data_IF_255485886539
#
_entry.id   IF_255485886539
#
_cell.length_a   1.000
_cell.length_b   1.000
_cell.length_c   1.000
_cell.angle_alpha   90.00
_cell.angle_beta   90.00
_cell.angle_gamma   90.00
#
_symmetry.space_group_name_H-M   'P 1'
#
loop_
_entity.id
_entity.type
_entity.pdbx_description
1 polymer ?
#
# COMPACT_ATOMS: atom_id res chain seq x y z
N UNK A 1 -12.26 24.11 3.32
CA UNK A 1 -12.98 23.43 4.28
C UNK A 1 -11.51 23.34 5.15
N UNK A 2 -10.64 23.96 5.30
CA UNK A 2 -9.58 23.64 5.90
C UNK A 2 -9.95 23.03 7.60
N UNK A 3 -10.67 24.04 8.10
CA UNK A 3 -10.62 23.63 9.99
C UNK A 3 -11.23 22.32 9.87
N UNK A 4 -12.61 22.04 8.85
CA UNK A 4 -12.95 20.73 9.23
C UNK A 4 -12.60 19.64 9.35
N UNK A 5 -11.94 19.32 7.68
CA UNK A 5 -10.23 18.61 7.55
C UNK A 5 -9.66 18.32 8.98
N UNK A 6 -9.37 19.24 9.59
CA UNK A 6 -8.29 19.10 10.70
C UNK A 6 -8.98 18.54 11.88
N UNK A 7 -10.19 18.55 12.15
CA UNK A 7 -11.19 18.56 13.49
C UNK A 7 -11.79 17.04 12.98
N UNK A 8 -12.42 16.67 11.97
CA UNK A 8 -12.66 15.17 11.45
C UNK A 8 -12.11 14.55 10.89
N UNK A 9 -11.44 14.56 9.76
CA UNK A 9 -10.65 13.98 8.56
C UNK A 9 -9.48 13.47 9.63
N UNK A 10 -8.92 14.42 9.85
CA UNK A 10 -7.29 14.21 10.24
C UNK A 10 -7.02 13.46 11.29
N UNK A 11 -8.15 13.27 12.25
CA UNK A 11 -8.04 12.21 13.43
C UNK A 11 -8.37 10.68 13.34
N UNK A 12 -8.84 10.45 12.17
CA UNK A 12 -9.21 9.40 11.79
C UNK A 12 -7.58 8.31 11.26
N UNK A 13 -6.51 9.24 11.12
CA UNK A 13 -5.49 8.54 10.28
C UNK A 13 -5.06 8.86 12.20
N UNK A 14 -3.74 7.14 11.84
CA UNK A 14 -3.06 6.64 13.50
C UNK A 14 -1.99 7.10 12.73
N UNK A 15 -1.08 7.41 14.11
CA UNK A 15 0.15 7.41 14.18
C UNK A 15 1.08 6.60 14.24
N UNK A 16 2.17 6.45 14.02
CA UNK A 16 2.99 5.69 13.50
C UNK A 16 2.95 4.61 14.83
N UNK A 17 3.57 5.55 16.08
CA UNK A 17 4.10 4.57 17.26
C UNK A 17 2.43 3.46 17.48
N UNK A 18 0.68 3.69 17.37
CA UNK A 18 -0.13 2.98 17.49
C UNK A 18 -0.76 2.40 16.08
N UNK A 19 -0.30 2.40 14.92
CA UNK A 19 -0.55 1.45 13.78
C UNK A 19 0.30 0.61 13.78
N UNK A 20 -0.12 -0.72 13.47
CA UNK A 20 0.38 -2.29 12.63
C UNK A 20 1.41 -1.76 11.79
N UNK A 21 2.29 -2.66 12.10
CA UNK A 21 3.58 -2.01 10.79
C UNK A 21 3.90 -3.63 10.41
N UNK A 22 4.16 -4.00 9.02
CA UNK A 22 4.45 -4.88 8.10
C UNK A 22 5.03 -6.01 8.77
N UNK A 23 6.28 -5.58 10.00
CA UNK A 23 6.81 -6.69 10.42
C UNK A 23 5.69 -7.42 11.78
N UNK A 24 4.73 -6.77 12.07
CA UNK A 24 3.58 -7.49 12.80
C UNK A 24 3.59 -8.38 12.24
N UNK A 25 3.41 -9.44 11.06
CA UNK A 25 2.56 -9.83 10.14
C UNK A 25 3.07 -11.10 8.92
N UNK A 26 4.73 -10.33 9.31
CA UNK A 26 5.71 -11.25 8.99
C UNK A 26 7.11 -12.04 9.42
N UNK A 27 7.13 -13.02 9.29
CA UNK A 27 8.59 -13.70 10.37
C UNK A 27 10.04 -12.40 9.90
N UNK A 28 10.34 -12.36 11.37
CA UNK A 28 11.24 -11.17 11.81
C UNK A 28 13.06 -12.35 12.23
N UNK A 29 13.64 -11.64 11.13
CA UNK A 29 15.28 -12.53 11.54
C UNK A 29 15.34 -11.70 12.75
N UNK A 30 15.33 -10.72 12.86
CA UNK A 30 16.14 -9.89 14.51
C UNK A 30 15.65 -10.71 15.47
N UNK A 31 14.54 -10.43 15.62
CA UNK A 31 13.30 -11.06 17.03
C UNK A 31 13.81 -12.76 17.12
N UNK A 32 13.79 -13.24 15.73
CA UNK A 32 13.64 -14.71 15.89
C UNK A 32 14.76 -15.83 15.56
N UNK A 33 15.87 -14.63 15.36
CA UNK A 33 17.40 -15.27 14.88
C UNK A 33 17.17 -16.55 13.87
N UNK A 34 18.49 -16.75 12.82
CA UNK A 34 18.10 -17.80 12.00
C UNK A 34 17.46 -18.94 12.07
N UNK A 35 17.20 -20.10 13.42
CA UNK A 35 16.83 -21.16 13.19
C UNK A 35 15.31 -20.64 13.11
N UNK A 36 15.22 -19.49 14.36
CA UNK A 36 13.56 -19.27 14.56
C UNK A 36 13.08 -18.54 13.00
N UNK A 37 13.58 -17.80 12.59
CA UNK A 37 13.19 -17.45 11.02
C UNK A 37 13.04 -18.14 10.05
N UNK A 38 14.00 -19.27 9.72
CA UNK A 38 14.30 -20.31 8.67
C UNK A 38 12.85 -21.56 8.97
N UNK A 39 12.94 -21.58 10.03
CA UNK A 39 11.15 -22.39 10.62
C UNK A 39 9.91 -21.87 10.56
N UNK A 40 9.91 -20.33 10.76
CA UNK A 40 8.76 -19.31 10.57
C UNK A 40 8.43 -19.49 8.96
N UNK A 41 9.53 -19.23 8.13
CA UNK A 41 9.66 -19.03 6.72
C UNK A 41 8.98 -20.70 6.20
N UNK A 42 9.45 -21.81 6.96
CA UNK A 42 8.88 -22.97 6.35
C UNK A 42 7.37 -23.09 6.52
N UNK A 43 6.58 -22.85 8.05
CA UNK A 43 5.35 -22.57 8.33
C UNK A 43 4.62 -21.95 7.41
N UNK A 44 5.25 -20.61 7.08
CA UNK A 44 4.34 -19.64 6.03
C UNK A 44 4.54 -20.51 4.96
N UNK A 45 4.93 -20.96 4.41
CA UNK A 45 5.55 -21.59 2.86
C UNK A 45 4.53 -22.54 2.89
N UNK A 46 4.44 -23.54 3.77
CA UNK A 46 3.34 -24.67 4.03
C UNK A 46 1.68 -23.95 4.17
N UNK A 47 1.35 -23.31 5.17
CA UNK A 47 0.16 -22.77 4.62
C UNK A 47 -0.08 -22.26 3.97
N UNK A 48 0.78 -21.31 3.20
CA UNK A 48 0.37 -21.25 1.94
C UNK A 48 0.55 -21.99 0.52
N UNK A 49 1.16 -23.17 0.61
CA UNK A 49 1.05 -24.09 0.02
C UNK A 49 -0.52 -24.69 -0.15
N UNK A 50 -1.27 -24.86 1.05
CA UNK A 50 -2.91 -25.43 0.99
C UNK A 50 -3.50 -24.54 0.92
N UNK A 51 -3.61 -23.23 0.12
CA UNK A 51 -4.34 -22.23 -0.61
C UNK A 51 -4.14 -22.59 -2.14
N UNK A 52 -5.46 -22.76 -2.48
CA UNK A 52 -5.59 -22.83 -4.50
C UNK A 52 -4.34 -21.54 -5.35
N UNK A 53 -3.11 -22.46 -5.86
CA UNK A 53 -2.49 -21.54 -6.44
C UNK A 53 -3.20 -20.32 -7.39
N UNK A 54 -4.46 -20.37 -8.04
CA UNK A 54 -5.61 -19.80 -8.81
C UNK A 54 -6.07 -18.66 -8.29
N UNK A 55 -5.97 -18.69 -7.01
CA UNK A 55 -6.82 -17.61 -6.16
C UNK A 55 -6.32 -16.36 -6.79
N UNK A 56 -7.15 -15.54 -7.62
CA UNK A 56 -6.39 -14.32 -8.06
C UNK A 56 -6.62 -12.91 -7.37
N UNK A 57 -6.86 -13.31 -6.16
CA UNK A 57 -7.26 -11.87 -5.52
C UNK A 57 -6.18 -11.26 -4.64
N UNK A 58 -4.85 -12.21 -4.31
CA UNK A 58 -4.19 -12.11 -3.33
C UNK A 58 -2.94 -11.20 -4.36
N UNK A 59 -2.39 -11.78 -5.68
CA UNK A 59 -1.56 -11.29 -6.31
C UNK A 59 -1.94 -9.85 -7.07
N UNK A 60 -3.27 -9.74 -7.10
CA UNK A 60 -4.02 -8.89 -8.16
C UNK A 60 -4.12 -7.08 -6.84
N UNK A 61 -4.80 -7.95 -6.11
CA UNK A 61 -4.91 -6.52 -4.63
C UNK A 61 -3.27 -6.35 -4.51
N UNK A 62 -2.09 -7.42 -4.20
CA UNK A 62 -1.05 -6.17 -3.75
C UNK A 62 -0.55 -5.55 -4.96
N UNK A 63 -0.79 -5.73 -6.37
CA UNK A 63 -0.40 -5.22 -7.44
C UNK A 63 -0.77 -4.12 -7.42
N UNK A 64 -1.95 -3.88 -7.15
CA UNK A 64 -2.84 -2.14 -6.80
C UNK A 64 -2.40 -1.43 -5.82
N UNK A 65 -2.22 -2.28 -4.62
CA UNK A 65 -1.56 -1.29 -4.11
C UNK A 65 -0.02 -0.89 -3.60
N UNK A 66 0.68 -1.67 -4.56
CA UNK A 66 2.53 -1.47 -4.68
C UNK A 66 1.85 0.11 -6.14
N UNK A 67 0.74 0.30 -6.40
CA UNK A 67 0.24 1.17 -8.15
C UNK A 67 0.58 2.36 -6.79
N UNK A 68 0.20 2.83 -5.24
CA UNK A 68 0.34 4.05 -4.71
C UNK A 68 0.90 5.39 -5.47
N UNK A 69 2.05 5.61 -5.69
CA UNK A 69 2.60 6.31 -6.23
C UNK A 69 1.45 7.22 -7.55
N UNK A 70 0.80 6.06 -8.10
CA UNK A 70 -0.30 6.77 -9.16
C UNK A 70 -1.71 7.30 -8.17
N UNK A 71 -1.79 6.92 -7.10
CA UNK A 71 -3.29 7.07 -6.40
C UNK A 71 -2.61 8.79 -5.63
N UNK A 72 -1.83 8.78 -4.96
CA UNK A 72 -1.12 9.79 -4.31
C UNK A 72 -1.01 11.10 -5.60
N UNK A 73 -0.14 10.41 -7.18
CA UNK A 73 -0.27 11.89 -7.72
C UNK A 73 -1.41 11.59 -8.19
N UNK A 74 -2.97 11.10 -8.27
CA UNK A 74 -4.63 11.43 -8.52
C UNK A 74 -4.71 12.19 -7.96
N UNK A 75 -4.82 12.06 -6.41
CA UNK A 75 -4.96 12.62 -4.96
C UNK A 75 -4.49 14.15 -5.47
N UNK A 76 -3.17 14.72 -5.96
CA UNK A 76 -2.90 15.91 -5.63
C UNK A 76 -3.40 16.71 -7.30
N UNK A 77 -3.77 15.99 -8.62
CA UNK A 77 -4.88 16.67 -9.56
C UNK A 77 -5.83 17.54 -8.80
N UNK A 78 -6.32 17.38 -7.46
CA UNK A 78 -7.30 18.06 -7.23
C UNK A 78 -6.97 19.88 -6.73
N UNK A 79 -7.02 20.87 -7.47
CA UNK A 79 -6.73 21.80 -7.26
C UNK A 79 -6.75 22.58 -6.02
N UNK A 80 -8.44 22.00 -5.33
CA UNK A 80 -8.81 22.68 -3.56
C UNK A 80 -7.88 21.80 -2.75
N UNK A 81 -6.91 20.15 -2.95
CA UNK A 81 -6.77 19.78 -2.63
C UNK A 81 -5.21 19.30 -2.38
N UNK A 82 -5.19 19.38 -3.20
CA UNK A 82 -3.60 19.50 -3.83
C UNK A 82 -2.27 19.82 -2.64
N UNK A 83 -1.64 19.02 -2.90
CA UNK A 83 -0.39 19.08 -2.30
C UNK A 83 0.82 19.91 -2.98
N UNK A 84 1.12 21.53 -2.65
CA UNK A 84 1.70 22.26 -3.99
C UNK A 84 3.58 21.80 -3.66
N UNK A 85 3.95 21.12 -2.56
CA UNK A 85 5.31 21.44 -2.43
C UNK A 85 6.01 20.16 -1.82
N UNK A 86 5.35 18.76 -1.82
CA UNK A 86 5.07 18.03 -1.74
C UNK A 86 5.25 17.83 0.32
N UNK A 87 4.96 18.77 0.99
CA UNK A 87 4.89 18.95 2.48
C UNK A 87 4.08 20.23 3.10
N UNK A 88 3.11 20.89 1.75
CA UNK A 88 2.77 21.62 2.44
C UNK A 88 1.55 21.51 3.89
N UNK A 89 1.63 22.67 4.45
CA UNK A 89 1.03 22.54 5.88
C UNK A 89 -0.20 22.66 5.67
N UNK A 90 -1.59 22.72 4.54
CA UNK A 90 -2.32 22.77 4.81
C UNK A 90 -3.02 21.39 5.11
N UNK A 91 -4.14 21.48 5.48
CA UNK A 91 -5.08 20.24 5.89
C UNK A 91 -4.99 18.94 5.30
N UNK A 92 -5.10 19.04 4.08
CA UNK A 92 -5.58 17.84 2.87
C UNK A 92 -3.95 17.90 2.30
N UNK A 93 -3.25 18.61 2.35
CA UNK A 93 -2.04 17.91 2.03
C UNK A 93 -1.16 17.34 2.95
N UNK A 94 -1.44 17.53 4.03
CA UNK A 94 -0.99 16.61 5.35
C UNK A 94 -1.42 15.32 5.34
N UNK A 95 -2.64 15.43 4.99
CA UNK A 95 -4.18 13.84 5.27
C UNK A 95 -3.14 13.09 3.58
N UNK A 96 -3.15 13.49 2.55
CA UNK A 96 -2.44 13.20 1.41
C UNK A 96 -1.11 12.08 1.98
N UNK A 97 -0.47 12.91 2.35
CA UNK A 97 0.70 12.25 3.13
C UNK A 97 0.38 11.16 3.94
N UNK A 98 -0.58 11.55 5.05
CA UNK A 98 -0.50 10.45 6.19
C UNK A 98 -0.96 8.98 5.32
N UNK A 99 -2.37 9.60 4.73
CA UNK A 99 -3.00 8.52 4.25
C UNK A 99 -2.19 7.18 3.59
N UNK A 100 -0.93 8.17 2.63
CA UNK A 100 -0.27 7.58 1.60
C UNK A 100 0.48 6.35 2.36
N UNK A 101 1.02 7.16 3.66
CA UNK A 101 2.39 6.17 4.81
C UNK A 101 1.17 5.35 5.21
N UNK A 102 -0.06 5.33 5.44
CA UNK A 102 -0.68 4.38 5.99
C UNK A 102 -0.80 3.43 4.94
N UNK A 103 -1.34 3.93 3.88
CA UNK A 103 -1.51 2.82 2.56
C UNK A 103 -0.01 2.20 2.09
N UNK A 104 0.97 2.68 2.33
CA UNK A 104 2.48 1.87 1.63
C UNK A 104 2.38 0.52 2.62
N UNK A 105 1.64 0.58 3.39
CA UNK A 105 1.94 -0.34 4.81
C UNK A 105 1.61 -1.89 4.08
N UNK A 106 0.25 -1.30 3.44
CA UNK A 106 -0.07 -2.57 2.78
C UNK A 106 0.20 -3.65 1.38
N UNK A 107 1.10 -2.67 1.07
CA UNK A 107 2.01 -2.81 -0.59
C UNK A 107 2.95 -3.92 0.35
N UNK A 108 3.42 -3.07 1.36
CA UNK A 108 5.02 -3.78 1.25
C UNK A 108 4.90 -4.91 2.38
N UNK A 109 3.52 -5.00 3.43
CA UNK A 109 3.00 -6.46 3.65
C UNK A 109 3.32 -7.57 2.92
N UNK A 110 1.97 -7.65 1.95
CA UNK A 110 1.47 -8.68 0.91
C UNK A 110 3.24 -8.52 0.10
N UNK A 111 3.87 -7.82 -0.60
CA UNK A 111 4.67 -8.27 -1.15
C UNK A 111 5.60 -9.12 -0.39
N UNK A 112 6.14 -9.19 0.87
CA UNK A 112 7.34 -10.50 2.03
C UNK A 112 6.52 -10.89 2.18
N UNK A 113 4.86 -10.99 2.47
CA UNK A 113 4.71 -12.32 2.64
C UNK A 113 4.21 -13.66 0.92
N UNK A 114 4.45 -12.81 -0.25
CA UNK A 114 4.12 -13.39 -1.37
C UNK A 114 6.18 -13.60 -1.84
N UNK A 115 7.10 -13.13 -1.58
CA UNK A 115 8.08 -13.37 -1.72
C UNK A 115 8.51 -14.46 -0.64
N UNK A 116 7.89 -14.48 0.75
CA UNK A 116 8.60 -15.56 1.57
C UNK A 116 7.94 -16.55 0.78
N UNK A 117 6.12 -16.63 0.84
CA UNK A 117 5.43 -17.63 0.43
C UNK A 117 6.36 -18.55 -0.91
N UNK A 118 7.23 -18.13 -2.11
CA UNK A 118 7.57 -18.99 -2.86
C UNK A 118 6.60 -19.58 -3.82
N UNK A 119 5.76 -18.85 -3.74
CA UNK A 119 4.16 -19.55 -4.89
C UNK A 119 4.26 -18.98 -5.85
N UNK A 120 5.16 -17.60 -6.38
CA UNK A 120 5.11 -16.92 -7.19
C UNK A 120 6.37 -16.50 -8.03
N UNK A 121 6.10 -15.86 -9.10
CA UNK A 121 7.56 -15.67 -9.95
C UNK A 121 7.26 -14.12 -9.37
N UNK A 122 8.07 -13.68 -8.61
CA UNK A 122 8.30 -11.83 -7.75
C UNK A 122 8.82 -11.62 -9.00
N UNK A 123 9.71 -12.18 -9.68
CA UNK A 123 10.56 -10.57 -11.33
C UNK A 123 9.37 -10.31 -11.96
N UNK A 124 8.08 -11.33 -12.00
CA UNK A 124 7.25 -11.04 -13.36
C UNK A 124 6.08 -10.02 -12.69
N UNK A 125 5.85 -10.48 -10.98
CA UNK A 125 5.24 -9.16 -10.24
C UNK A 125 5.46 -7.93 -9.92
N UNK A 126 7.29 -8.07 -9.88
CA UNK A 126 7.62 -6.58 -9.75
C UNK A 126 7.70 -6.06 -11.25
N UNK A 127 7.80 -6.66 -12.46
CA UNK A 127 7.76 -6.13 -13.90
C UNK A 127 6.40 -5.46 -13.93
N UNK A 128 5.35 -6.78 -13.23
CA UNK A 128 4.04 -5.56 -13.96
C UNK A 128 3.55 -4.76 -13.17
N UNK A 129 4.17 -4.81 -11.31
CA UNK A 129 3.70 -3.14 -10.89
C UNK A 129 4.83 -2.33 -11.71
N UNK A 130 6.10 -2.69 -12.05
CA UNK A 130 6.60 -1.45 -12.88
C UNK A 130 6.06 -1.10 -13.89
N UNK A 131 5.44 -1.65 -15.18
CA UNK A 131 4.66 -1.73 -16.02
C UNK A 131 3.41 -0.96 -15.58
N UNK A 132 2.50 -1.01 -14.37
CA UNK A 132 1.42 -0.72 -14.15
C UNK A 132 1.73 1.10 -13.95
N UNK A 133 2.40 1.56 -12.93
CA UNK A 133 2.88 2.70 -12.11
C UNK A 133 3.35 3.49 -13.55
N UNK A 134 4.57 3.06 -14.90
CA UNK A 134 4.78 3.79 -15.74
C UNK A 134 3.74 3.69 -16.57
N UNK A 135 2.59 3.24 -16.50
CA UNK A 135 1.79 3.46 -17.91
C UNK A 135 0.53 4.42 -16.95
N UNK A 136 0.71 4.75 -15.90
CA UNK A 136 -0.59 5.33 -15.01
C UNK A 136 -1.47 4.52 -15.18
N UNK A 137 -2.56 5.63 -14.65
CA UNK A 137 -3.93 5.26 -14.76
C UNK A 137 -4.99 6.09 -15.22
N UNK A 138 -5.47 6.40 -16.22
CA UNK A 138 -6.46 7.10 -16.72
C UNK A 138 -7.93 7.10 -15.83
N UNK A 139 -8.24 7.55 -14.88
CA UNK A 139 -9.40 7.89 -13.80
C UNK A 139 -10.21 9.20 -14.58
N UNK A 140 -10.84 8.96 -15.67
CA UNK A 140 -11.95 10.29 -16.14
C UNK A 140 -12.96 10.07 -14.42
N UNK A 141 -12.82 11.29 -14.22
CA UNK A 141 -14.15 12.16 -13.44
C UNK A 141 -15.23 11.74 -14.85
N UNK A 142 -16.67 10.99 -14.08
CA UNK A 142 -17.24 11.25 -14.77
C UNK A 142 -17.45 12.61 -15.38
N UNK A 143 -17.96 12.88 -16.64
CA UNK A 143 -18.10 14.30 -17.38
C UNK A 143 -19.39 14.71 -16.71
N UNK A 144 -19.35 15.88 -15.86
CA UNK A 144 -20.77 16.23 -15.56
C UNK A 144 -21.22 17.03 -16.82
N UNK A 145 -21.67 16.79 -17.66
CA UNK A 145 -22.56 17.58 -18.33
C UNK A 145 -23.67 17.27 -18.20
N UNK A 146 -23.98 19.05 -17.45
CA UNK A 146 -25.13 19.99 -17.12
C UNK A 146 -24.72 21.61 -17.13
N UNK A 147 -24.79 21.87 -18.21
CA UNK A 147 -25.31 23.77 -18.70
C UNK A 147 -25.45 24.34 -17.24
#
# INVERSE_FOLDING_TARGET
MEPWVEQHVLLLLKPAEEAWQPEDMVPDATALGADGFHTACLELRERAARRARRAPSVPGNMVMEEALPTYQSMANRFESTRDVTGADGTAWARWICRWSAEENRHGDVLNRYMYLSGRLDMRQVERTVHRLISSGMAMHAPFSDTV
#
